data_IF_123359304029
#
_entry.id   IF_123359304029
#
_cell.length_a   1.000
_cell.length_b   1.000
_cell.length_c   1.000
_cell.angle_alpha   90.00
_cell.angle_beta   90.00
_cell.angle_gamma   90.00
#
_symmetry.space_group_name_H-M   'P 1'
#
loop_
_entity.id
_entity.type
_entity.pdbx_description
1 polymer ?
#
# COMPACT_ATOMS: atom_id res chain seq x y z
N UNK A 1 -7.21 33.63 15.53
CA UNK A 1 -6.38 32.97 13.59
C UNK A 1 -5.46 32.16 14.09
N UNK A 2 -6.43 31.00 13.63
CA UNK A 2 -4.93 29.82 13.44
C UNK A 2 -4.41 29.98 12.17
N UNK A 3 -2.69 30.88 12.62
CA UNK A 3 -2.22 30.59 11.38
C UNK A 3 -2.05 29.09 10.53
N UNK A 4 -1.94 29.60 9.41
CA UNK A 4 -2.07 28.20 8.39
C UNK A 4 -0.27 27.77 8.29
N UNK A 5 -0.15 26.74 8.98
CA UNK A 5 1.46 26.01 8.87
C UNK A 5 2.17 26.42 7.18
N UNK A 6 3.31 26.44 7.26
CA UNK A 6 3.18 26.39 5.83
C UNK A 6 3.43 25.24 5.26
N UNK A 7 3.74 24.85 3.91
CA UNK A 7 3.99 23.47 3.87
C UNK A 7 5.34 22.40 4.51
N UNK A 8 6.22 22.90 4.32
CA UNK A 8 7.32 22.34 4.97
C UNK A 8 7.40 22.40 6.42
N UNK A 9 6.54 23.09 7.47
CA UNK A 9 6.17 23.21 8.72
C UNK A 9 5.73 22.16 9.22
N UNK A 10 4.23 21.91 7.99
CA UNK A 10 3.17 20.81 7.75
C UNK A 10 3.81 19.36 8.38
N UNK A 11 4.86 19.35 6.72
CA UNK A 11 5.72 18.18 6.56
C UNK A 11 6.09 17.81 7.79
N UNK A 12 7.06 18.86 8.30
CA UNK A 12 7.77 18.22 9.81
C UNK A 12 6.86 17.98 10.88
N UNK A 13 5.68 18.35 11.42
CA UNK A 13 4.69 18.11 11.85
C UNK A 13 4.17 16.87 11.81
N UNK A 14 3.89 16.51 10.57
CA UNK A 14 3.44 14.97 9.66
C UNK A 14 4.92 14.10 10.82
N UNK A 15 5.92 14.37 10.19
CA UNK A 15 6.83 13.44 10.73
C UNK A 15 7.31 13.22 12.19
N UNK A 16 6.96 14.31 12.94
CA UNK A 16 6.67 14.06 14.50
C UNK A 16 5.25 13.08 15.02
N UNK A 17 4.30 13.71 14.30
CA UNK A 17 2.69 12.42 14.41
C UNK A 17 3.39 10.95 13.83
N UNK A 18 3.82 11.01 12.83
CA UNK A 18 3.91 9.67 12.51
C UNK A 18 5.20 8.77 13.25
N UNK A 19 5.97 9.52 13.61
CA UNK A 19 6.97 9.07 14.92
C UNK A 19 6.17 8.94 16.43
N UNK A 20 5.76 9.67 16.66
CA UNK A 20 4.34 9.29 17.65
C UNK A 20 3.24 8.35 17.70
N UNK A 21 3.29 7.68 16.85
CA UNK A 21 2.54 6.32 16.11
C UNK A 21 0.96 7.25 16.33
N UNK A 22 0.99 8.27 16.05
CA UNK A 22 -0.77 8.87 15.76
C UNK A 22 -1.28 9.38 14.02
N UNK A 23 -0.21 9.21 13.54
CA UNK A 23 -0.40 9.38 11.98
C UNK A 23 0.11 7.99 11.61
N UNK A 24 -1.06 7.14 10.64
CA UNK A 24 -0.12 5.93 9.74
C UNK A 24 0.37 6.30 8.22
N UNK A 25 1.73 5.68 7.75
CA UNK A 25 1.80 5.57 6.86
C UNK A 25 1.20 4.51 5.69
N UNK A 26 0.59 5.76 4.38
CA UNK A 26 0.12 5.06 3.62
C UNK A 26 0.78 5.09 2.70
N UNK A 27 1.47 3.82 1.74
CA UNK A 27 2.45 4.29 0.54
C UNK A 27 2.13 3.20 -0.55
N UNK A 28 1.99 4.81 -1.23
CA UNK A 28 1.62 4.26 -2.78
C UNK A 28 3.21 3.81 -3.45
N UNK A 29 2.85 3.19 -4.68
CA UNK A 29 4.29 2.71 -5.06
C UNK A 29 5.02 3.66 -5.76
N UNK A 30 5.03 5.17 -6.02
CA UNK A 30 6.11 5.77 -6.26
C UNK A 30 6.68 6.54 -5.29
N UNK A 31 6.80 5.77 -4.06
CA UNK A 31 8.14 5.75 -2.88
C UNK A 31 9.02 5.29 -3.27
N UNK A 32 8.89 3.84 -4.14
CA UNK A 32 10.11 3.14 -4.60
C UNK A 32 10.93 3.91 -5.36
N UNK A 33 10.38 5.22 -5.83
CA UNK A 33 11.50 5.79 -7.16
C UNK A 33 12.28 7.27 -6.34
N UNK A 34 12.07 6.91 -5.36
CA UNK A 34 12.82 8.37 -4.22
C UNK A 34 14.54 8.69 -4.38
N UNK A 35 15.01 7.38 -4.53
CA UNK A 35 16.48 7.58 -4.95
C UNK A 35 16.68 6.85 -5.94
N UNK A 36 15.98 5.68 -6.65
CA UNK A 36 17.14 5.17 -7.62
C UNK A 36 16.04 4.68 -8.30
N UNK A 37 15.80 4.42 -9.58
CA UNK A 37 14.83 3.80 -10.57
C UNK A 37 14.89 2.21 -9.86
N UNK A 38 13.36 1.72 -9.53
CA UNK A 38 13.60 0.35 -9.01
C UNK A 38 13.08 -0.65 -9.83
N UNK A 39 14.11 -1.89 -9.44
CA UNK A 39 13.66 -2.99 -10.35
C UNK A 39 12.41 -3.77 -10.94
N UNK A 40 10.95 -3.01 -10.61
CA UNK A 40 9.80 -3.33 -10.21
C UNK A 40 9.00 -2.40 -10.99
N UNK A 41 8.10 -2.32 -11.60
CA UNK A 41 6.99 -1.95 -12.05
C UNK A 41 6.30 -0.86 -11.16
N UNK A 42 6.47 0.63 -11.21
CA UNK A 42 5.94 1.88 -10.45
C UNK A 42 4.34 1.56 -10.87
N UNK A 43 3.35 1.36 -10.28
CA UNK A 43 1.89 1.36 -10.60
C UNK A 43 1.62 0.63 -11.57
N UNK A 44 0.39 0.75 -11.68
CA UNK A 44 -0.92 -0.23 -12.70
C UNK A 44 -0.44 0.07 -13.67
N UNK A 45 -0.14 1.27 -14.64
CA UNK A 45 0.06 1.35 -15.70
C UNK A 45 1.32 0.77 -16.53
N UNK A 46 2.69 0.77 -16.01
CA UNK A 46 3.64 0.29 -16.47
C UNK A 46 3.19 -1.00 -16.12
N UNK A 47 2.85 -2.02 -15.06
CA UNK A 47 2.92 -3.25 -14.66
C UNK A 47 1.86 -3.80 -15.68
N UNK A 48 0.77 -2.82 -16.05
CA UNK A 48 -0.19 -3.72 -17.80
C UNK A 48 0.75 -3.68 -18.72
N UNK A 49 1.56 -2.64 -19.34
CA UNK A 49 2.60 -2.79 -20.12
C UNK A 49 3.80 -3.92 -20.17
N UNK A 50 4.23 -3.95 -18.85
CA UNK A 50 5.15 -4.98 -18.75
C UNK A 50 4.32 -6.48 -19.01
N UNK A 51 3.28 -6.46 -18.63
CA UNK A 51 2.57 -7.84 -18.82
C UNK A 51 2.09 -8.22 -19.89
N UNK A 52 1.47 -6.98 -20.58
CA UNK A 52 1.06 -7.14 -22.26
C UNK A 52 2.38 -7.10 -22.78
N UNK A 53 3.47 -6.98 -22.56
CA UNK A 53 4.64 -7.60 -23.42
C UNK A 53 5.40 -8.89 -23.05
N UNK A 54 4.83 -9.79 -21.88
CA UNK A 54 5.20 -11.05 -21.53
C UNK A 54 3.82 -12.20 -22.22
N UNK A 55 2.51 -11.55 -22.47
CA UNK A 55 1.51 -11.89 -22.82
C UNK A 55 0.42 -11.53 -24.10
N UNK A 56 0.31 -11.50 -24.96
CA UNK A 56 -0.31 -10.34 -25.27
C UNK A 56 -1.78 -10.39 -25.37
N UNK A 57 -2.29 -8.82 -25.21
CA UNK A 57 -3.15 -8.24 -24.72
C UNK A 57 -4.06 -7.66 -26.20
N UNK A 58 -5.28 -7.72 -25.88
CA UNK A 58 -6.05 -6.61 -26.71
C UNK A 58 -5.94 -5.37 -26.74
N UNK A 59 -5.44 -4.53 -27.74
CA UNK A 59 -4.86 -3.22 -27.50
C UNK A 59 -5.13 -1.96 -26.50
N UNK A 60 -7.00 -2.14 -26.19
CA UNK A 60 -7.98 -1.65 -25.78
C UNK A 60 -7.08 -1.99 -24.10
N UNK A 61 -6.95 -2.90 -23.47
CA UNK A 61 -6.59 -3.49 -22.15
C UNK A 61 -4.89 -2.43 -22.05
N UNK A 62 -4.07 -2.23 -23.15
CA UNK A 62 -2.51 -2.37 -22.61
C UNK A 62 -2.25 -1.09 -21.43
N UNK A 63 -3.37 -0.24 -21.21
CA UNK A 63 -3.09 0.77 -20.73
C UNK A 63 -3.87 0.27 -19.24
N UNK A 64 -4.53 -0.69 -18.67
CA UNK A 64 -5.67 -1.16 -17.19
C UNK A 64 -4.78 -2.36 -17.14
N UNK A 65 -4.68 -2.14 -16.27
CA UNK A 65 -4.06 -3.40 -15.56
C UNK A 65 -4.76 -4.60 -14.86
N UNK A 66 -5.76 -3.99 -14.83
CA UNK A 66 -7.10 -5.54 -14.22
C UNK A 66 -7.52 -5.85 -15.32
N UNK A 67 -7.80 -4.69 -16.85
CA UNK A 67 -8.60 -5.87 -17.94
C UNK A 67 -7.08 -6.78 -18.23
N UNK A 68 -5.93 -6.41 -18.34
CA UNK A 68 -5.07 -6.96 -18.67
C UNK A 68 -4.89 -8.20 -18.45
N UNK A 69 -4.99 -7.88 -16.93
CA UNK A 69 -4.74 -9.29 -15.77
C UNK A 69 -5.65 -10.42 -15.90
N UNK A 70 -6.99 -9.51 -15.69
CA UNK A 70 -8.39 -10.61 -16.54
C UNK A 70 -8.54 -11.47 -17.67
N UNK A 71 -7.98 -10.65 -18.63
CA UNK A 71 -7.45 -11.39 -19.89
C UNK A 71 -6.59 -12.41 -20.25
N UNK A 72 -5.48 -12.37 -18.82
CA UNK A 72 -4.52 -13.15 -19.13
C UNK A 72 -4.80 -14.45 -18.16
N UNK A 73 -5.71 -13.80 -17.09
CA UNK A 73 -5.91 -14.85 -16.13
C UNK A 73 -7.14 -16.25 -17.41
N UNK A 74 -8.06 -15.56 -18.01
CA UNK A 74 -9.63 -16.38 -18.34
C UNK A 74 -8.51 -17.20 -19.99
N UNK A 75 -7.69 -16.39 -20.59
CA UNK A 75 -7.47 -16.50 -21.83
C UNK A 75 -5.92 -17.90 -21.13
N UNK A 76 -5.04 -17.80 -20.40
CA UNK A 76 -3.88 -18.58 -20.25
C UNK A 76 -3.60 -19.35 -18.85
N UNK A 77 -4.97 -19.20 -17.86
CA UNK A 77 -5.10 -19.59 -16.47
C UNK A 77 -4.53 -18.63 -15.80
N UNK A 78 -4.78 -18.69 -14.56
CA UNK A 78 -4.48 -17.86 -13.08
C UNK A 78 -3.17 -18.58 -12.45
N UNK A 79 -2.65 -19.26 -12.63
CA UNK A 79 -1.49 -20.00 -12.49
C UNK A 79 -0.44 -19.44 -13.51
N UNK A 80 -0.76 -19.00 -14.41
CA UNK A 80 0.35 -17.97 -15.78
C UNK A 80 0.12 -16.47 -15.24
N UNK A 81 -0.85 -16.04 -14.31
CA UNK A 81 -0.97 -14.31 -14.26
C UNK A 81 0.20 -14.53 -12.88
N UNK A 82 -0.75 -15.78 -11.79
CA UNK A 82 0.39 -15.66 -10.54
C UNK A 82 1.90 -15.83 -10.87
N UNK A 83 2.43 -16.42 -11.78
CA UNK A 83 3.62 -16.78 -12.58
C UNK A 83 4.60 -15.77 -12.62
N UNK A 84 3.79 -14.91 -13.62
CA UNK A 84 4.29 -13.82 -13.94
C UNK A 84 4.34 -12.50 -13.04
N UNK A 85 3.47 -12.38 -11.90
CA UNK A 85 3.24 -11.46 -11.32
C UNK A 85 4.89 -11.73 -10.00
N UNK A 86 4.46 -12.87 -9.53
CA UNK A 86 6.14 -13.79 -8.96
C UNK A 86 7.49 -13.40 -9.35
N UNK A 87 7.70 -13.48 -10.99
CA UNK A 87 8.93 -13.47 -11.42
C UNK A 87 8.91 -11.83 -11.61
N UNK A 88 8.41 -10.89 -11.71
CA UNK A 88 8.08 -9.56 -12.30
C UNK A 88 8.69 -8.98 -10.83
N UNK A 89 8.01 -9.73 -9.12
CA UNK A 89 8.49 -8.87 -8.03
C UNK A 89 9.42 -10.00 -7.47
N UNK A 90 10.27 -10.59 -8.07
CA UNK A 90 10.93 -11.46 -7.68
C UNK A 90 11.70 -10.27 -6.91
N UNK A 91 12.88 -9.58 -7.52
CA UNK A 91 13.91 -8.35 -7.29
C UNK A 91 12.89 -7.72 -6.10
N UNK A 92 13.65 -7.76 -4.85
CA UNK A 92 13.23 -7.01 -3.95
C UNK A 92 14.14 -5.63 -4.00
N UNK A 93 13.47 -4.55 -4.00
CA UNK A 93 13.99 -3.00 -4.33
C UNK A 93 14.82 -3.10 -2.94
N UNK A 94 15.82 -2.43 -3.01
CA UNK A 94 16.64 -1.59 -1.99
C UNK A 94 16.05 -0.37 -1.26
N UNK A 95 15.56 -0.69 0.12
CA UNK A 95 14.69 0.16 1.02
C UNK A 95 15.69 1.29 0.73
N UNK A 96 15.06 2.52 0.57
CA UNK A 96 15.66 4.32 0.82
C UNK A 96 15.04 4.59 1.92
N UNK A 97 15.56 6.04 2.17
CA UNK A 97 15.80 6.53 3.38
C UNK A 97 13.89 6.44 4.23
N UNK A 98 12.94 6.78 3.42
CA UNK A 98 11.40 6.62 4.15
C UNK A 98 11.24 4.89 4.91
N UNK A 99 11.47 4.09 4.21
CA UNK A 99 11.67 2.80 4.38
C UNK A 99 12.49 2.97 5.94
N UNK A 100 13.78 2.71 5.59
CA UNK A 100 15.12 2.74 6.47
C UNK A 100 14.06 3.29 7.74
N UNK A 101 13.67 4.98 7.69
CA UNK A 101 13.21 5.78 8.75
C UNK A 101 11.51 4.75 9.97
N UNK A 102 10.86 4.78 8.89
CA UNK A 102 9.49 3.84 9.07
C UNK A 102 10.48 2.80 10.03
N UNK A 103 11.17 1.75 9.43
CA UNK A 103 11.58 0.50 10.14
C UNK A 103 12.60 0.75 11.37
N UNK A 104 12.54 2.18 11.62
CA UNK A 104 13.51 2.12 12.90
C UNK A 104 12.41 2.58 13.77
N UNK A 105 11.15 3.15 13.82
CA UNK A 105 10.31 3.46 14.89
C UNK A 105 9.76 2.15 14.89
N UNK A 106 9.85 2.09 16.98
CA UNK A 106 9.77 1.41 17.86
C UNK A 106 7.92 1.94 18.07
N UNK A 107 7.35 2.93 18.11
CA UNK A 107 6.30 3.55 17.96
C UNK A 107 5.47 3.44 17.10
N UNK A 108 6.17 2.62 15.87
CA UNK A 108 4.94 2.60 14.54
C UNK A 108 3.38 1.40 14.91
N UNK A 109 2.60 1.89 14.79
CA UNK A 109 1.75 1.04 15.25
C UNK A 109 0.95 0.42 13.50
N UNK A 110 1.12 0.78 12.12
CA UNK A 110 0.84 0.28 11.29
C UNK A 110 1.49 1.04 10.04
N UNK A 111 2.18 0.23 9.08
CA UNK A 111 2.18 0.93 8.07
C UNK A 111 1.15 0.12 6.63
N UNK A 112 0.46 0.99 6.61
CA UNK A 112 -0.24 0.22 4.91
C UNK A 112 0.55 0.78 3.39
N UNK A 113 0.86 -0.25 2.74
CA UNK A 113 1.75 -0.85 1.69
C UNK A 113 0.92 -1.11 0.61
N UNK A 114 0.72 -0.30 -0.61
CA UNK A 114 -0.50 -0.91 -1.37
C UNK A 114 0.26 -1.16 -2.67
N UNK A 115 1.69 -1.84 -2.81
CA UNK A 115 2.53 -2.09 -3.72
C UNK A 115 2.52 -3.44 -3.47
N UNK A 116 3.17 -4.53 -4.31
CA UNK A 116 3.59 -6.03 -4.45
C UNK A 116 4.90 -6.27 -4.10
N UNK A 117 5.51 -5.40 -3.76
CA UNK A 117 7.35 -5.77 -3.79
C UNK A 117 7.30 -5.74 -1.78
N UNK A 118 9.01 -6.03 -1.93
CA UNK A 118 9.49 -6.44 -0.47
C UNK A 118 10.00 -5.27 -0.40
N UNK A 119 9.78 -4.10 -0.36
CA UNK A 119 10.93 -3.03 0.25
C UNK A 119 10.80 -3.00 1.90
N UNK A 120 9.69 -2.36 2.51
CA UNK A 120 9.29 -2.43 3.71
C UNK A 120 9.24 -3.43 4.32
N UNK A 121 9.59 -5.06 3.72
CA UNK A 121 9.64 -5.95 4.74
C UNK A 121 11.21 -5.97 4.81
N UNK A 122 12.11 -5.61 3.51
CA UNK A 122 13.16 -5.75 3.80
C UNK A 122 14.04 -4.39 4.73
N UNK A 123 13.31 -3.53 4.64
CA UNK A 123 13.55 -2.12 5.65
C UNK A 123 13.58 -3.13 7.16
N UNK A 124 12.28 -3.43 7.56
CA UNK A 124 12.25 -4.29 8.93
C UNK A 124 13.26 -5.14 9.27
N UNK A 125 13.76 -5.88 8.05
CA UNK A 125 14.96 -6.91 8.04
C UNK A 125 16.19 -6.07 8.39
N UNK A 126 16.72 -4.73 7.98
CA UNK A 126 17.97 -4.52 7.77
C UNK A 126 18.51 -3.42 9.21
N UNK A 127 16.74 -3.55 9.75
CA UNK A 127 16.78 -3.18 11.32
C UNK A 127 16.29 -4.23 12.41
N UNK A 128 16.89 -5.60 11.67
CA UNK A 128 16.96 -6.39 12.61
C UNK A 128 15.65 -6.69 13.29
N UNK A 129 14.20 -5.91 13.22
CA UNK A 129 13.08 -6.24 13.84
C UNK A 129 12.39 -7.59 13.60
N UNK A 130 11.91 -8.32 14.65
CA UNK A 130 11.07 -9.34 14.89
C UNK A 130 9.51 -9.27 15.29
N UNK A 131 9.19 -7.99 16.03
CA UNK A 131 8.34 -7.61 16.86
C UNK A 131 7.28 -7.06 15.81
N UNK A 132 6.73 -7.62 14.17
CA UNK A 132 6.78 -7.00 13.52
C UNK A 132 5.31 -8.44 12.44
N UNK A 133 4.81 -8.16 11.93
CA UNK A 133 4.11 -9.11 10.79
C UNK A 133 3.42 -8.62 10.03
N UNK A 134 2.95 -9.26 8.57
CA UNK A 134 1.95 -8.90 7.60
C UNK A 134 0.54 -9.42 7.44
N UNK A 135 -0.39 -8.60 6.98
CA UNK A 135 -1.28 -9.09 6.46
C UNK A 135 -1.09 -8.84 5.37
N UNK A 136 -1.87 -9.28 4.16
CA UNK A 136 -1.46 -9.39 2.73
C UNK A 136 -2.91 -9.84 2.20
N UNK A 137 -3.55 -8.84 1.35
CA UNK A 137 -4.68 -9.37 0.64
C UNK A 137 -4.55 -11.03 -0.63
N UNK A 138 -5.25 -11.74 -0.39
CA UNK A 138 -5.59 -12.85 -0.39
C UNK A 138 -6.55 -13.13 -1.52
N UNK A 139 -6.22 -13.99 -2.87
CA UNK A 139 -6.89 -14.17 -3.90
C UNK A 139 -8.14 -15.19 -3.99
N UNK A 140 -9.18 -15.03 -3.88
CA UNK A 140 -9.83 -16.36 -3.94
C UNK A 140 -9.55 -17.53 -4.63
N UNK A 141 -8.87 -17.11 -5.85
CA UNK A 141 -8.56 -18.39 -6.65
C UNK A 141 -7.01 -18.62 -6.68
N UNK A 142 -6.41 -18.44 -5.10
CA UNK A 142 -5.51 -19.30 -4.17
C UNK A 142 -6.06 -20.18 -2.94
N UNK A 143 -7.12 -20.15 -3.25
CA UNK A 143 -8.09 -20.40 -1.56
C UNK A 143 -7.94 -21.74 -1.49
N UNK A 144 -6.80 -22.59 -0.49
CA UNK A 144 -7.64 -23.82 -0.44
C UNK A 144 -8.29 -24.25 0.98
N UNK A 145 -7.67 -23.24 2.21
CA UNK A 145 -7.51 -23.24 3.33
C UNK A 145 -8.85 -22.46 4.29
N UNK A 146 -9.62 -22.22 3.55
CA UNK A 146 -10.74 -21.07 3.84
C UNK A 146 -10.66 -19.74 4.19
N UNK A 147 -9.73 -19.38 4.57
CA UNK A 147 -9.52 -17.73 4.69
C UNK A 147 -9.48 -17.08 3.66
N UNK A 148 -10.79 -15.88 3.71
CA UNK A 148 -11.65 -15.40 2.97
C UNK A 148 -10.68 -14.14 2.09
N UNK A 149 -9.95 -13.33 2.48
CA UNK A 149 -9.70 -12.52 2.31
C UNK A 149 -8.47 -12.00 2.47
N UNK A 150 -7.39 -12.32 3.19
CA UNK A 150 -6.17 -12.03 3.80
C UNK A 150 -5.55 -13.26 4.03
N UNK A 151 -4.10 -13.13 3.81
CA UNK A 151 -3.06 -14.26 4.59
C UNK A 151 -2.04 -13.18 5.49
N UNK A 152 -2.27 -13.84 6.83
CA UNK A 152 -1.54 -13.71 8.02
C UNK A 152 -0.09 -14.26 7.70
N UNK A 153 1.27 -14.09 8.25
CA UNK A 153 2.46 -14.17 7.82
C UNK A 153 3.30 -13.30 8.91
N UNK A 154 4.40 -13.88 9.68
CA UNK A 154 4.86 -13.41 10.14
C UNK A 154 6.15 -12.30 9.51
N UNK A 155 7.39 -12.09 10.41
CA UNK A 155 8.61 -11.53 9.92
C UNK A 155 9.51 -12.61 9.02
N UNK A 156 9.55 -13.68 9.22
CA UNK A 156 10.22 -14.97 8.63
C UNK A 156 9.29 -15.37 7.90
N UNK A 157 7.92 -14.95 7.34
CA UNK A 157 7.28 -15.49 6.18
C UNK A 157 6.33 -16.63 6.60
N UNK A 158 6.28 -17.26 7.61
CA UNK A 158 5.37 -18.33 8.01
C UNK A 158 3.76 -17.66 8.25
N UNK A 159 2.92 -18.47 7.46
CA UNK A 159 1.39 -18.40 7.15
C UNK A 159 0.89 -18.70 9.19
N UNK A 160 0.28 -17.91 9.56
CA UNK A 160 -0.52 -17.94 10.97
C UNK A 160 -1.44 -17.60 10.89
N UNK A 161 -2.42 -17.82 11.89
CA UNK A 161 -3.55 -17.63 11.97
C UNK A 161 -4.04 -16.20 12.21
N UNK A 162 -4.86 -15.37 12.23
CA UNK A 162 -5.34 -14.21 11.67
C UNK A 162 -5.56 -13.42 13.56
N UNK A 163 -5.30 -13.79 14.18
CA UNK A 163 -5.15 -13.26 15.75
C UNK A 163 -4.37 -13.55 16.15
N UNK A 164 -2.77 -13.85 15.26
CA UNK A 164 -1.75 -13.52 16.05
C UNK A 164 -1.24 -12.20 15.37
N UNK A 165 -1.37 -11.60 14.78
CA UNK A 165 -2.12 -10.08 14.54
C UNK A 165 -1.69 -9.33 15.56
N UNK A 166 -2.38 -9.48 16.91
CA UNK A 166 -2.61 -8.94 18.05
C UNK A 166 -1.14 -8.88 18.71
N UNK A 167 -0.41 -9.55 18.84
CA UNK A 167 0.79 -9.27 19.38
C UNK A 167 1.69 -8.82 18.79
N UNK A 168 1.63 -8.33 17.92
CA UNK A 168 2.97 -7.20 16.67
C UNK A 168 2.74 -5.72 17.50
N UNK A 169 3.97 -5.48 17.60
CA UNK A 169 4.00 -3.92 18.07
C UNK A 169 3.52 -3.29 16.42
N UNK A 170 4.54 -3.63 15.55
CA UNK A 170 3.56 -2.60 14.12
C UNK A 170 3.18 -3.66 12.94
N UNK A 171 2.42 -3.57 12.39
CA UNK A 171 1.33 -4.58 11.02
C UNK A 171 2.24 -3.63 9.85
N UNK A 172 2.18 -4.70 9.14
CA UNK A 172 2.30 -4.36 7.74
C UNK A 172 1.28 -5.17 7.03
N UNK A 173 0.33 -3.82 6.60
CA UNK A 173 -0.52 -4.15 5.96
C UNK A 173 -0.75 -3.96 4.35
N UNK A 174 -0.77 -4.56 3.50
CA UNK A 174 -1.10 -5.15 2.02
C UNK A 174 -2.02 -5.46 1.59
N UNK A 175 -2.78 -4.10 1.32
CA UNK A 175 -4.28 -4.63 0.52
C UNK A 175 -4.78 -5.66 -0.04
N UNK A 176 -3.78 -5.43 -1.80
CA UNK A 176 -3.59 -5.49 -3.16
C UNK A 176 -2.81 -7.18 -2.51
N UNK A 177 -2.28 -7.72 -1.71
CA UNK A 177 -1.54 -8.21 -1.30
C UNK A 177 0.11 -8.15 -2.06
N UNK A 178 0.97 -9.28 -1.75
CA UNK A 178 2.13 -8.82 -1.91
C UNK A 178 2.86 -10.36 -2.54
N UNK A 179 3.79 -9.88 -3.65
CA UNK A 179 4.55 -11.06 -4.69
C UNK A 179 5.11 -11.99 -3.53
N UNK A 180 5.83 -11.48 -2.11
CA UNK A 180 6.49 -12.10 -1.53
C UNK A 180 5.54 -11.91 0.06
N UNK A 181 5.76 -12.91 0.98
CA UNK A 181 6.48 -14.03 1.26
C UNK A 181 5.64 -15.07 0.41
N UNK A 182 4.40 -15.07 0.27
CA UNK A 182 3.07 -16.18 -0.54
C UNK A 182 2.72 -16.48 -1.35
N UNK A 183 3.21 -14.87 -2.68
CA UNK A 183 2.84 -14.57 -3.93
C UNK A 183 1.43 -14.40 -3.89
N UNK A 184 0.56 -14.09 -2.74
CA UNK A 184 -0.84 -13.99 -2.35
C UNK A 184 -1.28 -12.41 -3.39
N UNK A 185 -1.50 -12.35 -4.39
CA UNK A 185 -1.90 -10.70 -5.03
C UNK A 185 -3.88 -10.67 -5.94
N UNK A 186 -3.94 -9.51 -5.77
CA UNK A 186 -5.41 -9.08 -6.46
C UNK A 186 -4.61 -8.45 -7.38
N UNK A 187 -4.95 -8.70 -8.65
CA UNK A 187 -4.59 -7.51 -9.56
C UNK A 187 -5.66 -8.10 -11.14
N UNK A 188 -6.43 -9.20 -10.95
CA UNK A 188 -7.24 -9.15 -11.70
C UNK A 188 -9.01 -8.54 -11.74
N UNK A 189 -9.56 -8.14 -12.43
CA UNK A 189 -10.79 -7.81 -12.26
C UNK A 189 -12.10 -8.27 -11.60
N UNK A 190 -11.56 -9.60 -11.66
CA UNK A 190 -12.18 -11.07 -10.70
C UNK A 190 -11.99 -10.53 -9.24
N UNK A 191 -10.25 -10.75 -9.06
CA UNK A 191 -9.85 -10.53 -7.69
C UNK A 191 -10.64 -9.46 -7.29
N UNK A 192 -10.77 -8.30 -7.73
CA UNK A 192 -11.15 -6.76 -7.33
C UNK A 192 -12.75 -7.14 -7.05
N UNK A 193 -13.70 -7.52 -7.81
CA UNK A 193 -15.32 -7.46 -7.95
C UNK A 193 -15.76 -7.79 -6.51
N UNK A 194 -14.94 -9.26 -6.22
CA UNK A 194 -15.56 -10.41 -5.19
C UNK A 194 -14.84 -9.28 -3.59
N UNK A 195 -14.09 -8.74 -3.49
CA UNK A 195 -13.42 -7.70 -2.60
C UNK A 195 -14.68 -6.40 -2.58
N UNK A 196 -14.46 -5.81 -4.01
CA UNK A 196 -15.00 -4.60 -3.70
C UNK A 196 -16.91 -4.88 -2.85
N UNK A 197 -17.37 -6.22 -3.45
CA UNK A 197 -18.78 -5.87 -3.04
C UNK A 197 -19.21 -5.90 -1.18
N UNK A 198 -18.01 -6.34 -0.39
CA UNK A 198 -18.44 -6.61 1.03
C UNK A 198 -17.31 -5.09 1.12
N UNK A 199 -16.29 -4.48 0.76
CA UNK A 199 -15.50 -3.56 1.33
C UNK A 199 -15.86 -2.38 2.21
N UNK A 200 -17.64 -2.17 1.37
CA UNK A 200 -18.32 -0.67 1.89
C UNK A 200 -18.84 -1.44 3.36
N UNK A 201 -19.40 -2.88 3.84
CA UNK A 201 -19.13 -2.95 4.80
C UNK A 201 -18.16 -3.39 5.89
N UNK A 202 -16.97 -3.21 5.48
CA UNK A 202 -15.62 -3.49 6.27
C UNK A 202 -15.20 -4.88 6.54
N UNK A 203 -16.05 -6.18 5.73
CA UNK A 203 -15.76 -7.32 5.93
C UNK A 203 -14.15 -7.82 5.66
N UNK A 204 -13.43 -7.62 4.29
CA UNK A 204 -12.35 -7.47 3.66
C UNK A 204 -11.38 -6.93 4.71
N UNK A 205 -11.29 -6.11 5.87
CA UNK A 205 -10.35 -5.68 6.06
C UNK A 205 -10.21 -6.40 7.21
N UNK A 206 -8.87 -6.58 7.74
CA UNK A 206 -8.65 -7.38 9.01
C UNK A 206 -8.62 -6.67 10.52
N UNK A 207 -9.32 -7.37 10.99
CA UNK A 207 -9.52 -6.52 12.42
C UNK A 207 -8.43 -5.93 13.08
N UNK A 208 -7.13 -6.52 12.91
CA UNK A 208 -6.00 -6.18 13.41
C UNK A 208 -5.62 -4.80 12.46
N UNK A 209 -6.28 -4.09 11.36
CA UNK A 209 -6.04 -3.31 10.31
C UNK A 209 -7.40 -2.12 11.39
N UNK A 210 -8.66 -2.38 11.18
CA UNK A 210 -9.61 -1.93 11.79
C UNK A 210 -9.25 -1.01 13.20
N UNK A 211 -8.63 -2.04 14.18
CA UNK A 211 -8.57 -1.75 15.77
C UNK A 211 -7.34 -0.58 15.77
N UNK A 212 -6.38 -0.87 14.84
CA UNK A 212 -5.02 0.12 14.82
C UNK A 212 -5.31 1.32 13.57
N UNK A 213 -6.40 1.72 13.53
CA UNK A 213 -6.75 2.71 12.66
C UNK A 213 -7.59 3.84 13.86
N UNK A 214 -8.62 3.10 14.48
CA UNK A 214 -9.22 3.63 15.35
C UNK A 214 -8.44 5.10 16.58
N UNK A 215 -9.16 6.13 16.39
CA UNK A 215 -7.74 7.52 17.01
C UNK A 215 -6.82 7.91 16.26
N UNK A 216 -6.54 7.09 14.83
CA UNK A 216 -5.65 7.87 14.51
C UNK A 216 -5.91 8.18 13.06
N UNK A 217 -4.63 9.23 12.46
CA UNK A 217 -4.84 9.82 11.08
C UNK A 217 -4.39 8.95 10.30
N UNK A 218 -4.03 9.44 8.83
CA UNK A 218 -3.28 8.72 8.16
C UNK A 218 -2.29 9.79 6.80
N UNK A 219 -1.67 9.37 6.55
CA UNK A 219 -0.42 10.09 5.48
C UNK A 219 -0.52 9.07 4.64
N UNK A 220 -0.77 10.24 3.06
CA UNK A 220 -0.79 9.22 1.59
C UNK A 220 0.59 10.21 1.21
N UNK A 221 1.46 8.63 0.57
CA UNK A 221 2.83 9.48 0.15
C UNK A 221 2.74 8.41 -0.73
N UNK A 222 3.11 9.54 -2.07
CA UNK A 222 3.40 8.23 -3.16
C UNK A 222 1.77 7.81 -4.24
N UNK A 223 0.66 8.16 -3.66
CA UNK A 223 -0.50 8.23 -3.71
C UNK A 223 -1.19 8.92 -4.88
N UNK A 224 -1.36 8.64 -6.11
CA UNK A 224 -1.39 9.20 -7.20
C UNK A 224 -3.43 9.66 -6.73
N UNK A 225 -4.17 8.34 -6.50
CA UNK A 225 -5.55 8.24 -5.99
C UNK A 225 -5.81 8.43 -7.80
N UNK A 226 -5.38 8.25 -9.37
CA UNK A 226 -5.95 8.37 -10.24
C UNK A 226 -7.05 6.83 -10.57
N UNK A 227 -6.76 6.11 -9.94
CA UNK A 227 -7.67 4.81 -10.37
C UNK A 227 -8.94 4.64 -9.27
N UNK A 228 -10.32 4.51 -9.36
CA UNK A 228 -11.08 4.23 -8.79
C UNK A 228 -10.88 2.97 -7.56
N UNK A 229 -10.12 1.88 -7.91
CA UNK A 229 -10.27 0.75 -7.07
C UNK A 229 -9.56 1.42 -5.87
N UNK A 230 -7.96 2.37 -6.31
CA UNK A 230 -6.69 2.79 -5.37
C UNK A 230 -7.93 3.83 -4.32
N UNK A 231 -8.80 4.73 -4.63
CA UNK A 231 -9.41 5.60 -4.02
C UNK A 231 -10.42 4.38 -3.18
N UNK A 232 -10.90 3.76 -3.36
CA UNK A 232 -11.77 2.64 -2.97
C UNK A 232 -11.13 2.20 -1.47
N UNK A 233 -10.25 1.38 -1.54
CA UNK A 233 -9.23 0.98 -1.03
C UNK A 233 -8.93 2.26 0.36
N UNK A 234 -8.23 2.92 -0.12
CA UNK A 234 -7.72 4.55 1.00
C UNK A 234 -8.89 4.65 1.61
N UNK A 235 -9.94 5.04 0.92
CA UNK A 235 -11.70 5.00 1.81
C UNK A 235 -11.60 3.95 2.74
N UNK A 236 -11.94 3.48 2.38
CA UNK A 236 -12.56 2.31 3.19
C UNK A 236 -11.23 1.45 4.49
N UNK A 237 -9.98 1.83 3.80
CA UNK A 237 -8.76 1.47 5.10
C UNK A 237 -9.21 2.57 5.83
N UNK A 238 -9.24 3.81 5.30
CA UNK A 238 -9.27 5.32 6.60
C UNK A 238 -10.44 5.46 7.08
N UNK A 239 -11.56 4.77 6.70
CA UNK A 239 -13.09 4.80 7.21
C UNK A 239 -13.40 4.08 8.83
N UNK A 240 -13.44 5.14 9.45
CA UNK A 240 -13.68 4.70 11.22
C UNK A 240 -12.40 5.25 11.62
N UNK A 241 -11.36 6.04 10.94
CA UNK A 241 -10.04 6.43 11.78
C UNK A 241 -10.35 7.59 12.26
N UNK A 242 -9.55 8.42 13.50
CA UNK A 242 -9.78 8.89 14.16
C UNK A 242 -9.69 10.55 13.34
N UNK A 243 -8.49 10.12 12.54
CA UNK A 243 -7.92 11.74 11.64
C UNK A 243 -6.69 12.39 12.71
N UNK A 244 -6.25 13.41 11.90
CA UNK A 244 -6.08 14.25 10.53
C UNK A 244 -5.84 13.06 9.74
N UNK A 245 -6.17 13.74 7.83
CA UNK A 245 -5.15 12.91 7.25
C UNK A 245 -5.04 14.02 6.12
N UNK A 246 -3.72 13.70 5.97
CA UNK A 246 -2.65 14.18 4.84
C UNK A 246 -2.06 13.76 3.64
N UNK A 247 -2.35 14.03 2.66
CA UNK A 247 -1.74 13.52 1.03
C UNK A 247 -0.41 14.14 0.81
N UNK A 248 0.72 13.76 0.26
CA UNK A 248 1.83 14.32 -0.50
C UNK A 248 1.31 14.05 -1.71
N UNK A 249 0.77 15.70 -2.60
CA UNK A 249 0.78 15.53 -3.74
C UNK A 249 1.59 16.53 -4.74
N UNK A 250 1.49 16.42 -5.52
CA UNK A 250 1.71 17.35 -6.55
C UNK A 250 0.81 18.62 -7.41
N UNK A 251 0.88 19.40 -7.73
CA UNK A 251 0.79 20.94 -7.84
C UNK A 251 -0.58 20.71 -9.08
N UNK A 252 -0.24 20.02 -9.72
CA UNK A 252 -0.99 19.36 -11.20
C UNK A 252 -1.99 18.28 -10.98
N UNK A 253 -2.83 18.47 -9.99
CA UNK A 253 -3.96 17.60 -9.83
C UNK A 253 -5.14 17.66 -10.19
N UNK A 254 -5.12 16.76 -11.00
CA UNK A 254 -6.83 16.74 -11.98
C UNK A 254 -8.06 16.83 -10.85
N UNK A 255 -9.16 17.52 -11.48
CA UNK A 255 -10.49 17.38 -10.86
C UNK A 255 -10.93 16.36 -9.68
N UNK A 256 -10.41 14.78 -10.80
CA UNK A 256 -10.97 13.88 -9.78
C UNK A 256 -10.01 13.74 -8.57
N UNK A 257 -8.76 13.80 -8.53
CA UNK A 257 -8.11 14.14 -7.49
C UNK A 257 -9.05 15.04 -6.41
N UNK A 258 -8.48 16.33 -6.78
CA UNK A 258 -9.33 16.72 -5.84
C UNK A 258 -10.66 16.58 -4.93
N UNK A 259 -11.45 16.46 -6.21
CA UNK A 259 -12.71 15.80 -5.52
C UNK A 259 -12.68 14.56 -4.53
N UNK A 260 -11.92 14.12 -4.95
CA UNK A 260 -11.51 12.89 -3.81
C UNK A 260 -10.78 12.93 -2.59
N UNK A 261 -10.07 14.29 -2.21
CA UNK A 261 -9.41 14.58 -1.16
C UNK A 261 -10.23 15.43 -0.75
N UNK A 262 -11.58 16.23 -1.14
CA UNK A 262 -12.80 16.34 -0.12
C UNK A 262 -13.11 16.17 0.29
N UNK A 263 -13.95 14.76 -0.37
CA UNK A 263 -14.85 14.16 0.06
C UNK A 263 -14.15 13.70 1.15
N UNK A 264 -13.11 12.88 0.93
CA UNK A 264 -12.31 12.28 2.14
C UNK A 264 -11.73 12.99 3.30
N UNK A 265 -11.95 14.34 3.20
CA UNK A 265 -11.43 15.02 4.21
C UNK A 265 -9.83 15.04 4.12
N UNK A 266 -9.07 14.82 3.48
CA UNK A 266 -7.69 14.73 3.41
C UNK A 266 -7.25 16.56 3.22
N UNK A 267 -6.46 16.50 3.56
CA UNK A 267 -5.45 17.56 3.45
C UNK A 267 -4.58 17.74 2.58
N UNK A 268 -4.00 18.36 1.61
CA UNK A 268 -3.04 18.50 0.70
C UNK A 268 -1.77 18.87 1.57
N UNK A 269 -0.49 18.21 0.87
CA UNK A 269 0.46 18.63 1.02
C UNK A 269 1.14 19.02 0.05
N UNK A 270 0.81 19.96 -0.59
CA UNK A 270 1.49 20.26 -2.32
C UNK A 270 3.24 20.76 -1.80
N UNK A 271 3.61 19.70 -1.71
CA UNK A 271 5.29 19.21 -2.31
C UNK A 271 5.89 17.83 -2.90
N UNK A 272 6.66 18.49 -3.51
CA UNK A 272 7.17 17.23 -4.22
C UNK A 272 7.51 16.13 -3.29
N UNK A 273 7.06 15.05 -3.37
CA UNK A 273 7.47 13.59 -2.68
C UNK A 273 9.00 13.20 -1.89
N UNK A 274 10.04 13.93 -2.70
CA UNK A 274 11.19 14.19 -2.12
C UNK A 274 11.31 14.99 -1.44
N UNK A 275 10.98 15.96 -1.43
CA UNK A 275 10.93 16.65 -0.22
C UNK A 275 10.19 16.95 1.01
N UNK A 276 8.98 16.41 0.72
CA UNK A 276 8.28 16.25 1.60
C UNK A 276 8.84 15.10 2.65
N UNK A 277 9.25 13.81 2.12
CA UNK A 277 9.97 12.47 2.55
C UNK A 277 11.15 13.66 3.36
N UNK A 278 11.67 14.15 2.44
CA UNK A 278 13.35 14.46 3.28
C UNK A 278 13.40 15.35 3.98
N UNK A 279 11.57 15.82 4.56
CA UNK A 279 11.78 16.57 5.62
C UNK A 279 11.09 15.46 6.62
N UNK A 280 9.69 14.82 6.45
CA UNK A 280 9.25 13.80 7.18
C UNK A 280 10.81 12.87 8.25
N UNK A 281 11.23 12.54 7.60
CA UNK A 281 12.03 11.42 7.77
C UNK A 281 13.60 12.58 9.21
N UNK A 282 13.76 13.73 9.00
CA UNK A 282 13.96 13.95 9.65
C UNK A 282 14.04 14.15 11.21
N UNK A 283 13.26 13.78 11.58
CA UNK A 283 12.32 13.33 12.69
C UNK A 283 13.13 12.27 13.20
N UNK A 284 14.12 12.71 14.35
CA UNK A 284 14.88 11.27 14.93
C UNK A 284 13.64 10.06 15.34
N UNK A 285 13.95 8.62 15.07
CA UNK A 285 12.99 7.55 15.62
C UNK A 285 13.18 7.59 17.20
#
# INVERSE_FOLDING_TARGET
MSQSLSPTALAAQIGAEIAAGHLIPYLGPEVLALDAEPPVPIGARPLAHLLGSRVAVPGRFRNNLWHASQYIETHRHRVTLDRLMAEIFQPVPTPNALYLWLAGLDGLPMVVDTWYDGAMRAAFAARGRTDWGQIQGASKARRLDGGVWSRTVDHDGAILPDDAATAWTTLLYKPHGAAQPTGDVLVSDSDYVEVLTEIDIQTPIPDAVKQRRTGRGFVFLGCRFYDQILRTFARQIAKHSGGPRYAVVPEDLTRNEIRFLEIEGITPLTLSLAEAVGIITKTEP
#
